data_IF_186392623673
#
_entry.id   IF_186392623673
#
_cell.length_a   1.000
_cell.length_b   1.000
_cell.length_c   1.000
_cell.angle_alpha   90.00
_cell.angle_beta   90.00
_cell.angle_gamma   90.00
#
_symmetry.space_group_name_H-M   'P 1'
#
loop_
_entity.id
_entity.type
_entity.pdbx_description
1 polymer ?
#
# COMPACT_ATOMS: atom_id res chain seq x y z
N UNK A 1 35.08 -18.52 -18.56
CA UNK A 1 33.67 -18.52 -19.03
C UNK A 1 32.52 -17.84 -18.21
N UNK A 2 31.92 -17.10 -18.48
CA UNK A 2 31.95 -15.53 -18.27
C UNK A 2 30.95 -15.88 -17.16
N UNK A 3 31.21 -15.24 -15.52
CA UNK A 3 30.61 -15.34 -14.49
C UNK A 3 29.01 -14.34 -14.42
N UNK A 4 28.41 -13.69 -15.68
CA UNK A 4 27.71 -12.86 -16.05
C UNK A 4 26.49 -14.22 -16.03
N UNK A 5 26.81 -15.38 -16.61
CA UNK A 5 25.82 -16.16 -16.70
C UNK A 5 25.29 -16.36 -15.52
N UNK A 6 25.90 -16.79 -14.19
CA UNK A 6 25.07 -17.08 -12.86
C UNK A 6 24.37 -16.23 -12.31
N UNK A 7 24.63 -14.99 -12.53
CA UNK A 7 24.01 -13.90 -11.88
C UNK A 7 22.66 -13.86 -12.62
N UNK A 8 22.05 -14.15 -13.14
CA UNK A 8 20.82 -14.47 -13.88
C UNK A 8 20.03 -15.83 -13.39
N UNK A 9 20.57 -17.12 -12.80
CA UNK A 9 19.86 -17.44 -11.81
C UNK A 9 19.70 -17.62 -10.38
N UNK A 10 19.69 -16.66 -9.57
CA UNK A 10 19.65 -15.90 -8.37
C UNK A 10 18.84 -15.18 -8.11
N UNK A 11 17.82 -13.99 -9.22
CA UNK A 11 17.99 -13.00 -8.88
C UNK A 11 16.02 -13.18 -9.14
N UNK A 12 16.08 -13.22 -7.57
CA UNK A 12 14.74 -13.14 -6.81
C UNK A 12 13.99 -11.36 -7.74
N UNK A 13 12.32 -12.33 -7.41
CA UNK A 13 11.39 -11.32 -8.00
C UNK A 13 11.30 -9.53 -7.58
N UNK A 14 12.34 -9.07 -6.75
CA UNK A 14 12.55 -8.20 -6.43
C UNK A 14 13.24 -7.16 -7.51
N UNK A 15 14.20 -7.86 -8.19
CA UNK A 15 14.74 -6.67 -9.22
C UNK A 15 13.92 -6.96 -10.41
N UNK A 16 13.27 -8.12 -10.96
CA UNK A 16 12.76 -7.90 -11.72
C UNK A 16 11.51 -6.55 -11.91
N UNK A 17 11.12 -6.96 -10.59
CA UNK A 17 10.08 -5.66 -10.28
C UNK A 17 10.36 -4.29 -10.11
N UNK A 18 12.19 -4.00 -9.95
CA UNK A 18 13.04 -2.85 -9.96
C UNK A 18 13.30 -2.32 -11.33
N UNK A 19 13.34 -3.21 -12.18
CA UNK A 19 13.75 -3.12 -13.61
C UNK A 19 12.59 -2.92 -14.94
N UNK A 20 11.23 -2.72 -13.62
CA UNK A 20 10.35 -2.58 -14.55
C UNK A 20 9.76 -0.74 -14.21
N UNK A 21 10.34 -0.41 -12.94
CA UNK A 21 10.65 1.08 -12.98
C UNK A 21 11.04 2.43 -14.15
N UNK A 22 12.14 1.10 -15.03
CA UNK A 22 12.89 1.53 -15.60
C UNK A 22 12.99 1.56 -16.73
N UNK A 23 12.02 0.53 -17.41
CA UNK A 23 11.47 0.16 -18.48
C UNK A 23 10.66 1.11 -19.12
N UNK A 24 10.78 2.23 -20.08
CA UNK A 24 9.53 2.67 -20.91
C UNK A 24 8.35 2.48 -21.69
N UNK A 25 8.37 0.71 -21.60
CA UNK A 25 7.57 0.15 -22.52
C UNK A 25 6.60 -0.59 -20.78
N UNK A 26 7.13 -0.85 -19.73
CA UNK A 26 6.33 -1.55 -18.70
C UNK A 26 4.86 -1.18 -18.87
N UNK A 27 4.18 -1.99 -18.75
CA UNK A 27 2.87 -1.85 -18.73
C UNK A 27 2.19 -1.12 -17.86
N UNK A 28 1.60 0.20 -17.44
CA UNK A 28 1.18 1.26 -16.50
C UNK A 28 -0.30 0.60 -16.04
N UNK A 29 -0.57 0.34 -15.03
CA UNK A 29 -2.15 0.13 -14.52
C UNK A 29 -2.54 2.07 -14.27
N UNK A 30 -3.73 1.93 -15.37
CA UNK A 30 -4.56 3.27 -15.43
C UNK A 30 -5.73 3.37 -13.92
N UNK A 31 -5.55 4.45 -13.84
CA UNK A 31 -6.79 4.56 -12.85
C UNK A 31 -8.10 4.91 -13.59
N UNK A 32 -9.12 3.97 -13.05
CA UNK A 32 -10.64 4.44 -13.90
C UNK A 32 -11.16 5.43 -13.53
N UNK A 33 -11.09 6.35 -12.60
CA UNK A 33 -11.48 7.82 -12.38
C UNK A 33 -10.65 8.72 -12.30
N UNK A 34 -9.34 8.99 -12.94
CA UNK A 34 -8.69 10.07 -12.94
C UNK A 34 -7.54 9.48 -13.96
N UNK A 35 -6.54 10.60 -14.54
CA UNK A 35 -5.67 10.48 -15.76
C UNK A 35 -4.29 9.59 -15.14
N UNK A 36 -4.35 9.26 -13.58
CA UNK A 36 -3.20 8.65 -12.97
C UNK A 36 -2.74 7.15 -13.05
N UNK A 37 -1.93 7.32 -13.46
CA UNK A 37 -1.20 5.62 -14.08
C UNK A 37 0.34 5.15 -13.20
N UNK A 38 -0.04 4.10 -12.69
CA UNK A 38 0.81 3.53 -11.87
C UNK A 38 1.74 2.29 -12.13
N UNK A 39 3.05 2.33 -11.94
CA UNK A 39 3.89 1.26 -12.30
C UNK A 39 3.20 -0.23 -11.68
N UNK A 40 2.55 -0.66 -10.92
CA UNK A 40 2.25 -1.77 -10.03
C UNK A 40 0.68 -1.54 -10.12
N UNK A 41 0.14 -2.41 -9.92
CA UNK A 41 -1.63 -2.91 -9.54
C UNK A 41 -1.24 -2.35 -8.06
N UNK A 42 -1.28 -2.81 -7.34
CA UNK A 42 -0.95 -2.90 -5.64
C UNK A 42 -1.24 -0.90 -5.73
N UNK A 43 -0.84 -0.44 -6.14
CA UNK A 43 -0.11 1.23 -5.63
C UNK A 43 -1.87 2.26 -6.59
N UNK A 44 -2.19 1.37 -7.68
CA UNK A 44 -3.15 1.78 -8.03
C UNK A 44 -4.37 0.86 -7.35
N UNK A 45 -4.50 -0.08 -6.88
CA UNK A 45 -5.49 -0.39 -6.20
C UNK A 45 -5.71 0.50 -4.35
N UNK A 46 -4.64 0.67 -3.91
CA UNK A 46 -4.42 2.07 -3.12
C UNK A 46 -4.95 2.89 -2.85
N UNK A 47 -4.61 3.88 -4.44
CA UNK A 47 -4.88 5.15 -5.21
C UNK A 47 -6.31 4.99 -5.16
N UNK A 48 -6.90 3.73 -5.79
CA UNK A 48 -8.91 4.14 -5.99
C UNK A 48 -9.48 3.75 -4.67
N UNK A 49 -8.79 3.32 -3.55
CA UNK A 49 -9.47 3.51 -2.32
C UNK A 49 -9.61 5.05 -1.76
N UNK A 50 -8.87 6.05 -2.10
CA UNK A 50 -8.63 7.40 -2.09
C UNK A 50 -9.79 7.74 -2.92
N UNK A 51 -10.22 7.89 -3.43
CA UNK A 51 -11.62 7.73 -4.43
C UNK A 51 -12.34 7.25 -3.49
N UNK A 52 -13.03 6.10 -3.28
CA UNK A 52 -14.00 5.69 -2.66
C UNK A 52 -13.79 6.14 -1.17
N UNK A 53 -13.11 6.79 -0.54
CA UNK A 53 -12.71 6.87 0.70
C UNK A 53 -13.17 5.95 1.49
N UNK A 54 -12.52 4.97 0.80
CA UNK A 54 -12.00 3.55 1.47
C UNK A 54 -11.27 3.55 2.64
N UNK A 55 -11.02 3.73 3.90
CA UNK A 55 -10.18 3.61 5.24
C UNK A 55 -9.83 2.18 5.59
N UNK A 56 -9.10 0.70 4.90
CA UNK A 56 -9.22 0.06 6.21
C UNK A 56 -8.34 -0.64 6.72
N UNK A 57 -7.63 0.47 7.32
CA UNK A 57 -6.77 0.06 8.28
C UNK A 57 -7.11 1.48 9.31
N UNK A 58 -7.86 0.87 10.59
CA UNK A 58 -8.01 1.67 11.51
C UNK A 58 -7.11 1.77 13.06
N UNK A 59 -7.09 3.06 13.29
CA UNK A 59 -6.37 2.75 14.54
C UNK A 59 -6.98 2.48 15.51
N UNK A 60 -7.37 2.05 16.65
CA UNK A 60 -8.48 1.49 17.54
C UNK A 60 -8.44 2.44 18.77
N UNK A 61 -7.37 2.99 19.83
CA UNK A 61 -7.16 3.72 20.13
C UNK A 61 -7.87 5.00 19.92
N UNK A 62 -7.64 5.81 18.74
CA UNK A 62 -8.46 7.02 18.34
C UNK A 62 -9.70 6.43 17.23
N UNK A 63 -9.35 5.87 16.72
CA UNK A 63 -10.93 5.45 15.55
C UNK A 63 -10.38 6.40 14.29
N UNK A 64 -9.09 6.59 13.97
CA UNK A 64 -9.08 7.37 13.04
C UNK A 64 -8.70 6.27 11.87
N UNK A 65 -9.57 6.63 10.71
CA UNK A 65 -8.96 5.62 9.29
C UNK A 65 -8.18 6.00 8.45
N UNK A 66 -7.30 5.15 7.63
CA UNK A 66 -5.91 5.18 6.72
C UNK A 66 -6.34 4.35 5.34
N UNK A 67 -5.73 4.46 4.85
CA UNK A 67 -5.87 4.19 3.05
C UNK A 67 -4.67 2.85 3.21
N UNK A 68 -3.46 2.98 3.71
CA UNK A 68 -3.04 2.54 3.83
C UNK A 68 -1.88 2.35 5.04
N UNK A 69 -1.44 1.00 5.16
CA UNK A 69 -0.84 0.52 6.13
C UNK A 69 0.47 1.15 6.94
N UNK A 70 1.39 1.66 5.84
CA UNK A 70 2.35 2.40 6.32
C UNK A 70 1.79 3.85 7.03
N UNK A 71 1.04 4.38 6.75
CA UNK A 71 0.03 5.55 7.38
C UNK A 71 -0.26 5.33 9.03
N UNK A 72 -1.08 4.46 8.96
CA UNK A 72 -1.57 3.82 10.06
C UNK A 72 0.02 3.47 11.24
N UNK A 73 0.77 2.80 10.95
CA UNK A 73 1.99 2.43 11.40
C UNK A 73 2.85 3.71 11.50
N UNK A 74 3.19 4.98 10.91
CA UNK A 74 3.50 6.46 10.96
C UNK A 74 2.33 7.12 12.03
N UNK A 75 1.24 6.80 12.15
CA UNK A 75 0.43 7.50 12.98
C UNK A 75 0.64 7.35 14.28
N UNK A 76 0.65 5.46 14.96
CA UNK A 76 0.62 4.91 15.70
C UNK A 76 2.03 5.42 16.19
N UNK A 77 3.12 5.35 15.47
CA UNK A 77 4.44 5.96 15.91
C UNK A 77 4.70 7.13 16.51
N UNK A 78 3.72 7.69 16.27
CA UNK A 78 3.65 9.65 16.39
C UNK A 78 2.96 10.22 17.20
N UNK A 79 1.91 9.18 17.59
CA UNK A 79 0.66 9.53 18.27
C UNK A 79 0.42 8.67 19.60
N UNK A 80 1.11 7.54 19.44
CA UNK A 80 0.49 6.53 20.24
C UNK A 80 1.71 5.83 20.50
N UNK A 81 2.96 6.68 20.49
CA UNK A 81 4.45 5.78 20.99
C UNK A 81 4.40 4.12 21.89
N UNK A 82 3.59 4.16 22.87
CA UNK A 82 3.58 3.36 23.80
C UNK A 82 2.36 2.24 23.35
N UNK A 83 2.11 1.98 21.96
CA UNK A 83 0.85 0.95 21.50
C UNK A 83 1.96 0.44 20.09
N UNK A 84 3.09 1.69 19.72
CA UNK A 84 3.98 0.72 18.34
C UNK A 84 4.33 -0.63 18.24
N UNK A 85 4.34 -1.22 19.53
CA UNK A 85 4.63 -2.38 18.83
C UNK A 85 2.71 -3.52 18.74
N UNK A 86 2.03 -3.27 19.39
CA UNK A 86 0.75 -3.89 19.25
C UNK A 86 0.26 -3.02 17.90
N UNK A 87 0.29 -3.85 16.49
CA UNK A 87 0.10 -3.27 14.80
C UNK A 87 -1.46 -3.72 14.81
N UNK A 88 -2.41 -3.05 16.11
CA UNK A 88 -3.75 -3.34 15.59
C UNK A 88 -4.18 -2.88 13.84
N UNK A 89 -3.67 -3.99 13.26
CA UNK A 89 -4.27 -4.07 11.65
C UNK A 89 -5.26 -4.59 11.27
N UNK A 90 -6.35 -3.98 12.22
CA UNK A 90 -7.60 -4.89 11.14
C UNK A 90 -8.09 -4.42 9.90
N UNK A 91 -7.70 -4.86 9.01
CA UNK A 91 -8.36 -5.06 7.76
C UNK A 91 -10.24 -4.99 7.85
N UNK A 92 -10.78 -4.05 8.05
CA UNK A 92 -12.30 -4.35 7.84
C UNK A 92 -12.62 -4.27 6.37
N UNK A 93 -13.12 -6.31 6.75
CA UNK A 93 -13.87 -6.37 5.10
C UNK A 93 -15.05 -5.53 5.12
N UNK A 94 -15.06 -4.49 3.93
CA UNK A 94 -16.16 -3.79 3.81
C UNK A 94 -17.74 -4.02 3.80
N UNK A 95 -18.16 -5.36 4.15
CA UNK A 95 -19.68 -5.11 4.53
C UNK A 95 -20.16 -5.27 5.71
N UNK A 96 -19.67 -4.88 6.61
CA UNK A 96 -20.70 -4.61 7.78
C UNK A 96 -19.81 -3.41 8.33
N UNK A 97 -21.11 -2.03 8.14
CA UNK A 97 -20.48 -0.68 8.56
C UNK A 97 -20.18 -0.89 9.94
N UNK A 98 -19.40 0.48 10.72
CA UNK A 98 -20.01 1.84 10.35
C UNK A 98 -19.37 2.98 10.01
N UNK A 99 -19.34 4.00 9.51
CA UNK A 99 -19.83 5.41 10.19
C UNK A 99 -18.10 6.00 10.47
N UNK A 100 -17.03 5.15 10.90
CA UNK A 100 -15.56 5.68 11.34
C UNK A 100 -14.80 6.44 10.55
N UNK A 101 -15.19 6.69 9.25
CA UNK A 101 -14.61 7.81 8.31
C UNK A 101 -14.29 9.24 8.97
N UNK A 102 -15.25 9.52 10.22
CA UNK A 102 -15.68 10.79 10.60
C UNK A 102 -14.69 11.29 11.84
N UNK A 103 -14.41 10.61 12.61
CA UNK A 103 -13.29 10.62 13.88
C UNK A 103 -12.04 10.43 13.66
N UNK A 104 -11.36 11.91 13.37
CA UNK A 104 -10.18 12.17 13.30
C UNK A 104 -9.01 12.02 11.76
#
# INVERSE_FOLDING_TARGET
MDVSMHMKLLLCHGLERHMQTHSPNSQKFRCPQCPQTFARKTALEIHVRNHEKNRPYVCLECSCGYSHRTLLTKHIQMKHPQYSAQVVLQRIDTNELPSLADAC
#
